data_IF_703409037862
#
_entry.id   IF_703409037862
#
_cell.length_a   1.000
_cell.length_b   1.000
_cell.length_c   1.000
_cell.angle_alpha   90.00
_cell.angle_beta   90.00
_cell.angle_gamma   90.00
#
_symmetry.space_group_name_H-M   'P 1'
#
loop_
_entity.id
_entity.type
_entity.pdbx_description
1 polymer ?
#
# COMPACT_ATOMS: atom_id res chain seq x y z
N UNK A 1 -0.41 -26.74 -5.30
CA UNK A 1 -1.70 -26.11 -4.59
C UNK A 1 -1.35 -24.80 -5.13
N UNK A 2 -2.38 -24.20 -5.81
CA UNK A 2 -2.29 -22.32 -6.17
C UNK A 2 -2.60 -21.37 -5.37
N UNK A 3 -1.65 -20.73 -4.79
CA UNK A 3 -1.80 -19.73 -3.84
C UNK A 3 -2.42 -18.69 -4.32
N UNK A 4 -3.99 -19.27 -3.69
CA UNK A 4 -5.03 -18.26 -3.88
C UNK A 4 -4.80 -16.45 -3.40
N UNK A 5 -4.61 -15.74 -4.28
CA UNK A 5 -4.41 -14.18 -4.31
C UNK A 5 -5.84 -13.83 -4.22
N UNK A 6 -6.84 -14.18 -3.24
CA UNK A 6 -7.75 -13.45 -2.99
C UNK A 6 -7.67 -12.09 -2.60
N UNK A 7 -7.03 -11.19 -2.97
CA UNK A 7 -6.64 -9.56 -2.69
C UNK A 7 -7.67 -8.88 -3.95
N UNK A 8 -7.66 -7.54 -3.67
CA UNK A 8 -8.91 -6.84 -4.61
C UNK A 8 -8.03 -5.72 -4.64
N UNK A 9 -8.39 -5.30 -6.22
CA UNK A 9 -8.24 -3.54 -5.75
C UNK A 9 -9.32 -2.95 -5.51
N UNK A 10 -8.90 -1.72 -4.87
CA UNK A 10 -9.76 -0.72 -4.88
C UNK A 10 -9.70 0.66 -5.20
N UNK A 11 -10.59 1.49 -5.90
CA UNK A 11 -10.55 2.27 -6.09
C UNK A 11 -11.14 3.15 -5.54
N UNK A 12 -10.73 4.37 -4.53
CA UNK A 12 -11.87 6.03 -4.00
C UNK A 12 -11.53 7.35 -4.58
N UNK A 13 -12.04 8.16 -5.54
CA UNK A 13 -12.51 9.44 -5.59
C UNK A 13 -12.61 9.95 -4.10
N UNK A 14 -12.21 10.85 -3.38
CA UNK A 14 -12.31 11.96 -2.52
C UNK A 14 -13.31 12.76 -3.31
N UNK A 15 -13.73 13.84 -1.91
CA UNK A 15 -14.45 14.90 -2.57
C UNK A 15 -13.87 16.39 -3.22
N UNK A 16 -11.92 16.35 -2.66
CA UNK A 16 -11.51 17.14 -3.20
C UNK A 16 -10.80 16.77 -4.63
N UNK A 17 -10.99 15.47 -5.36
CA UNK A 17 -10.55 15.14 -6.39
C UNK A 17 -9.12 14.40 -6.35
N UNK A 18 -8.83 13.58 -5.17
CA UNK A 18 -7.47 12.96 -4.80
C UNK A 18 -8.38 11.64 -5.46
N UNK A 19 -7.68 10.96 -6.06
CA UNK A 19 -7.64 9.41 -5.85
C UNK A 19 -6.66 8.77 -5.96
N UNK A 20 -7.35 7.45 -4.94
CA UNK A 20 -6.41 6.87 -4.14
C UNK A 20 -6.90 4.89 -5.17
N UNK A 21 -5.64 4.61 -4.86
CA UNK A 21 -6.16 2.96 -5.94
C UNK A 21 -5.66 2.16 -4.53
N UNK A 22 -5.94 1.50 -3.62
CA UNK A 22 -4.92 -0.14 -3.14
C UNK A 22 -5.53 -1.35 -3.84
N UNK A 23 -4.08 -2.29 -3.13
CA UNK A 23 -4.29 -3.57 -3.34
C UNK A 23 -3.76 -4.07 -1.89
N UNK A 24 -4.60 -4.95 -1.78
CA UNK A 24 -4.34 -5.99 -0.20
C UNK A 24 -4.12 -4.80 0.79
N UNK A 25 -5.37 -3.84 0.97
CA UNK A 25 -5.08 -2.60 2.04
C UNK A 25 -3.79 -1.72 1.64
N UNK A 26 -2.94 -2.04 0.95
CA UNK A 26 -1.96 -1.08 0.74
C UNK A 26 -1.95 -0.36 -0.62
N UNK A 27 -1.32 1.17 -0.40
CA UNK A 27 -1.68 2.15 -1.54
C UNK A 27 -0.66 1.64 -2.79
N UNK A 28 -1.57 1.36 -4.46
CA UNK A 28 -0.92 0.75 -5.58
C UNK A 28 -0.05 1.72 -5.46
N UNK A 29 1.66 1.86 -6.07
CA UNK A 29 2.53 2.60 -6.74
C UNK A 29 2.15 2.77 -8.03
N UNK A 30 2.42 4.38 -8.09
CA UNK A 30 2.24 4.81 -9.56
C UNK A 30 3.29 3.93 -10.92
N UNK A 31 4.21 3.74 -10.47
CA UNK A 31 5.41 3.18 -11.36
C UNK A 31 5.97 3.89 -12.66
N UNK A 32 5.87 5.24 -12.28
CA UNK A 32 6.48 6.35 -12.98
C UNK A 32 7.94 6.32 -13.74
N UNK A 33 8.94 5.48 -13.11
CA UNK A 33 9.88 5.06 -13.09
C UNK A 33 10.07 3.76 -14.40
N UNK A 34 8.53 3.02 -14.54
CA UNK A 34 8.72 2.22 -15.36
C UNK A 34 7.50 3.02 -16.72
N UNK A 35 6.90 3.28 -16.51
CA UNK A 35 5.45 3.21 -17.30
C UNK A 35 5.24 4.86 -16.77
N UNK A 36 5.16 5.96 -17.70
CA UNK A 36 5.11 8.07 -17.39
C UNK A 36 4.32 8.22 -18.37
N UNK A 37 3.10 7.70 -18.03
CA UNK A 37 1.96 7.81 -19.01
C UNK A 37 1.39 9.35 -19.10
N UNK A 38 0.94 9.36 -17.23
CA UNK A 38 0.25 10.18 -16.88
C UNK A 38 1.36 11.29 -15.70
N UNK A 39 1.16 12.72 -15.47
CA UNK A 39 1.69 13.42 -14.97
C UNK A 39 0.90 13.28 -13.36
N UNK A 40 -0.58 13.02 -13.37
CA UNK A 40 -1.37 13.34 -12.19
C UNK A 40 -2.07 12.35 -11.57
N UNK A 41 -1.09 11.36 -11.55
CA UNK A 41 -1.86 9.88 -10.08
C UNK A 41 -2.48 9.14 -11.97
N UNK A 42 -3.47 8.61 -10.73
CA UNK A 42 -4.59 7.51 -11.10
C UNK A 42 -5.65 8.09 -12.23
N UNK A 43 -6.44 7.32 -12.54
CA UNK A 43 -8.11 7.85 -12.82
C UNK A 43 -8.71 6.71 -13.90
N UNK A 44 -9.96 6.85 -13.62
CA UNK A 44 -11.00 5.87 -14.65
C UNK A 44 -11.94 6.33 -14.88
N UNK A 45 -13.02 5.74 -15.98
CA UNK A 45 -13.87 5.75 -16.31
C UNK A 45 -14.11 6.31 -17.54
N UNK A 46 -12.52 6.68 -18.05
CA UNK A 46 -12.58 6.58 -19.41
C UNK A 46 -11.13 5.88 -19.75
N UNK A 47 -10.34 6.80 -21.44
CA UNK A 47 -8.97 5.78 -21.68
C UNK A 47 -8.39 7.13 -21.88
N UNK A 48 -8.04 8.16 -20.96
CA UNK A 48 -7.07 8.72 -20.65
C UNK A 48 -5.35 8.45 -20.31
N UNK A 49 -4.75 8.82 -20.47
CA UNK A 49 -3.32 9.14 -20.10
C UNK A 49 -3.21 8.43 -18.40
N UNK A 50 -4.30 9.06 -17.60
CA UNK A 50 -4.14 8.68 -16.07
C UNK A 50 -4.74 7.30 -15.92
N UNK A 51 -6.00 6.90 -16.54
CA UNK A 51 -6.50 5.51 -16.83
C UNK A 51 -5.30 4.70 -16.94
N UNK A 52 -4.70 5.04 -17.95
CA UNK A 52 -3.69 4.14 -18.60
C UNK A 52 -2.68 3.73 -17.99
N UNK A 53 -1.95 4.82 -17.14
CA UNK A 53 -1.15 4.25 -15.87
C UNK A 53 -2.21 3.71 -14.87
N UNK A 54 -2.82 3.45 -14.26
CA UNK A 54 -3.82 2.87 -13.85
C UNK A 54 -3.74 1.70 -14.46
N UNK A 55 -4.37 1.04 -15.50
CA UNK A 55 -4.32 -0.06 -16.54
C UNK A 55 -2.69 -0.93 -16.14
N UNK A 56 -1.79 -0.44 -16.52
CA UNK A 56 -0.08 -0.53 -16.22
C UNK A 56 0.01 -1.25 -14.57
N UNK A 57 -0.38 -0.06 -13.61
CA UNK A 57 -0.05 -0.65 -12.33
C UNK A 57 -0.74 -1.72 -11.94
N UNK A 58 -1.71 -1.95 -12.42
CA UNK A 58 -2.69 -2.94 -11.87
C UNK A 58 -1.86 -4.33 -12.45
N UNK A 59 -1.77 -4.05 -13.62
CA UNK A 59 -1.24 -5.15 -14.44
C UNK A 59 0.40 -5.75 -14.11
N UNK A 60 1.18 -4.61 -13.91
CA UNK A 60 2.11 -5.11 -13.04
C UNK A 60 2.32 -5.63 -11.89
N UNK A 61 1.38 -5.20 -11.25
CA UNK A 61 0.96 -5.86 -9.83
C UNK A 61 1.00 -7.72 -9.57
N UNK A 62 -0.14 -7.94 -11.02
CA UNK A 62 -0.21 -9.31 -11.28
C UNK A 62 0.56 -10.04 -12.06
N UNK A 63 1.68 -9.18 -13.14
CA UNK A 63 2.54 -9.89 -13.86
C UNK A 63 4.47 -9.37 -13.89
N UNK A 64 4.39 -8.84 -15.28
CA UNK A 64 5.59 -8.41 -15.07
C UNK A 64 5.20 -7.24 -15.85
N UNK A 65 6.92 -6.38 -16.23
CA UNK A 65 6.70 -5.15 -16.74
C UNK A 65 6.49 -4.85 -17.93
N UNK A 66 7.19 -5.58 -18.78
CA UNK A 66 7.00 -5.93 -20.32
C UNK A 66 5.50 -6.12 -21.11
N UNK A 67 4.86 -7.26 -19.94
CA UNK A 67 3.38 -7.21 -20.37
C UNK A 67 2.37 -6.49 -20.21
N UNK A 68 2.60 -5.79 -19.08
CA UNK A 68 1.51 -4.34 -18.22
C UNK A 68 2.11 -3.77 -19.19
N UNK A 69 3.55 -3.05 -19.90
CA UNK A 69 3.45 -1.89 -20.54
C UNK A 69 2.78 -2.86 -21.99
N UNK A 70 2.31 -4.09 -22.71
CA UNK A 70 1.81 -3.92 -23.80
C UNK A 70 0.72 -4.31 -23.99
N UNK A 71 -0.19 -4.49 -22.70
CA UNK A 71 -1.48 -4.46 -22.35
C UNK A 71 -2.27 -3.47 -22.02
N UNK A 72 -1.45 -2.39 -21.38
CA UNK A 72 -1.98 -1.25 -20.70
C UNK A 72 -3.21 -0.92 -21.20
N UNK A 73 -3.08 -0.34 -22.87
CA UNK A 73 -4.09 0.16 -23.72
C UNK A 73 -5.32 -0.79 -23.84
N UNK A 74 -5.13 -2.09 -23.84
CA UNK A 74 -5.89 -3.14 -24.08
C UNK A 74 -6.75 -2.69 -22.74
N UNK A 75 -6.13 -3.54 -21.59
CA UNK A 75 -7.18 -3.54 -20.16
C UNK A 75 -7.69 -1.92 -20.19
N UNK A 76 -7.19 -1.30 -20.19
CA UNK A 76 -7.61 0.27 -19.69
C UNK A 76 -9.06 0.34 -20.49
N UNK A 77 -8.91 0.06 -22.06
CA UNK A 77 -10.45 0.07 -22.33
C UNK A 77 -11.51 -0.80 -22.15
N UNK A 78 -11.00 -2.10 -22.08
CA UNK A 78 -11.84 -3.44 -21.66
C UNK A 78 -12.52 -3.26 -20.22
N UNK A 79 -11.78 -2.85 -19.33
CA UNK A 79 -11.91 -2.72 -17.81
C UNK A 79 -12.63 -1.33 -17.67
N UNK A 80 -10.96 -0.60 -17.20
CA UNK A 80 -10.92 0.53 -16.37
C UNK A 80 -11.48 1.91 -16.88
N UNK A 81 -11.63 1.86 -17.73
CA UNK A 81 -13.05 2.58 -19.02
C UNK A 81 -14.61 2.55 -18.39
N UNK A 82 -14.63 0.73 -17.93
CA UNK A 82 -16.20 0.77 -17.47
C UNK A 82 -16.16 1.54 -16.06
N UNK A 83 -15.29 1.60 -15.14
CA UNK A 83 -15.05 2.09 -13.85
C UNK A 83 -15.88 3.62 -13.72
N UNK A 84 -16.75 3.47 -13.83
CA UNK A 84 -17.43 4.77 -13.72
C UNK A 84 -17.60 5.39 -12.26
N UNK A 85 -17.95 4.81 -11.04
CA UNK A 85 -17.98 4.98 -9.86
C UNK A 85 -16.75 5.62 -9.18
N UNK A 86 -17.56 6.79 -8.45
CA UNK A 86 -16.54 7.35 -7.33
C UNK A 86 -15.66 5.89 -6.62
N UNK A 87 -16.58 5.01 -6.05
CA UNK A 87 -15.55 4.16 -5.68
C UNK A 87 -16.35 2.74 -6.62
N UNK A 88 -14.81 1.74 -6.52
CA UNK A 88 -14.92 0.48 -7.21
C UNK A 88 -13.99 -0.53 -6.72
N UNK A 89 -14.43 -1.95 -6.48
CA UNK A 89 -13.82 -2.63 -6.10
C UNK A 89 -13.76 -3.83 -7.44
N UNK A 90 -12.34 -4.45 -7.84
CA UNK A 90 -11.89 -5.26 -9.10
C UNK A 90 -11.39 -6.63 -8.10
N UNK A 91 -11.78 -7.73 -8.25
CA UNK A 91 -11.01 -8.69 -7.85
C UNK A 91 -9.89 -9.44 -8.59
N UNK A 92 -8.83 -9.70 -7.82
CA UNK A 92 -7.95 -10.63 -8.46
C UNK A 92 -7.75 -11.58 -9.69
N UNK A 93 -8.75 -12.34 -8.88
CA UNK A 93 -9.00 -13.60 -9.44
C UNK A 93 -9.44 -13.20 -11.12
N UNK A 94 -10.80 -11.83 -11.31
CA UNK A 94 -10.98 -11.55 -12.59
C UNK A 94 -10.40 -10.54 -13.31
N UNK A 95 -9.51 -10.06 -13.08
CA UNK A 95 -7.99 -9.80 -13.56
C UNK A 95 -7.16 -10.62 -13.77
N UNK A 96 -6.92 -12.02 -13.11
CA UNK A 96 -6.24 -12.75 -13.96
C UNK A 96 -6.81 -13.82 -14.60
N UNK A 97 -7.87 -13.39 -14.89
CA UNK A 97 -8.89 -14.21 -15.74
C UNK A 97 -8.33 -13.80 -16.94
N UNK A 98 -8.43 -12.61 -16.76
CA UNK A 98 -8.47 -11.30 -18.28
C UNK A 98 -6.93 -11.76 -18.65
N UNK A 99 -6.24 -11.55 -17.59
CA UNK A 99 -4.49 -11.84 -18.23
C UNK A 99 -4.37 -13.58 -18.74
N UNK A 100 -4.97 -14.42 -18.35
CA UNK A 100 -5.21 -15.53 -19.34
C UNK A 100 -5.54 -15.63 -20.39
N UNK A 101 -6.73 -14.88 -20.84
CA UNK A 101 -7.12 -14.72 -22.10
C UNK A 101 -6.21 -14.24 -23.24
N UNK A 102 -4.95 -13.54 -22.93
CA UNK A 102 -4.02 -13.15 -23.51
C UNK A 102 -3.12 -14.13 -23.99
N UNK A 103 -2.10 -14.03 -25.75
CA UNK A 103 -1.29 -14.78 -25.47
C UNK A 103 -0.56 -15.28 -24.93
N UNK A 104 -0.18 -14.60 -24.10
CA UNK A 104 1.43 -14.82 -23.10
C UNK A 104 1.12 -14.95 -22.11
N UNK A 105 -0.36 -14.52 -21.52
CA UNK A 105 -0.62 -14.82 -20.03
C UNK A 105 -0.67 -15.90 -19.28
N UNK A 106 -0.76 -16.95 -20.12
CA UNK A 106 -0.59 -18.52 -18.79
C UNK A 106 0.85 -18.71 -18.52
N UNK A 107 2.11 -18.20 -19.86
CA UNK A 107 3.26 -18.32 -19.40
C UNK A 107 3.59 -17.45 -18.29
N UNK A 108 2.78 -15.81 -18.16
CA UNK A 108 3.86 -14.63 -17.47
C UNK A 108 3.17 -15.25 -15.82
N UNK A 109 1.88 -15.76 -15.60
CA UNK A 109 1.42 -16.13 -14.52
C UNK A 109 2.41 -17.43 -14.05
N UNK A 110 2.63 -18.52 -14.69
CA UNK A 110 3.12 -19.62 -14.14
C UNK A 110 4.92 -19.33 -14.00
N UNK A 111 5.36 -17.94 -14.44
CA UNK A 111 6.82 -17.33 -14.24
C UNK A 111 6.81 -16.18 -13.19
N UNK A 112 5.82 -16.09 -13.21
CA UNK A 112 5.47 -14.95 -11.62
C UNK A 112 5.57 -15.78 -10.29
N UNK A 113 4.18 -16.89 -10.59
CA UNK A 113 4.12 -17.67 -9.38
C UNK A 113 5.36 -18.61 -9.08
N UNK A 114 6.22 -18.77 -9.91
CA UNK A 114 7.85 -19.25 -9.97
C UNK A 114 8.75 -18.47 -9.20
N UNK A 115 8.84 -17.25 -9.41
CA UNK A 115 9.75 -15.47 -9.02
C UNK A 115 9.11 -16.08 -7.70
N UNK A 116 7.91 -16.29 -7.06
CA UNK A 116 7.45 -15.75 -5.63
C UNK A 116 7.92 -16.66 -5.06
N UNK A 117 7.71 -17.98 -5.29
CA UNK A 117 8.54 -19.28 -4.61
C UNK A 117 9.61 -19.02 -4.75
N UNK A 118 10.84 -18.45 -5.11
CA UNK A 118 11.98 -18.57 -4.98
C UNK A 118 12.70 -17.52 -3.99
N UNK A 119 11.57 -16.04 -4.00
CA UNK A 119 11.81 -15.29 -2.60
C UNK A 119 10.84 -15.21 -1.77
N UNK A 120 10.44 -16.30 -1.43
CA UNK A 120 10.40 -16.87 0.31
C UNK A 120 11.07 -17.74 0.58
N UNK A 121 11.73 -17.26 1.88
CA UNK A 121 12.82 -17.53 2.50
C UNK A 121 12.00 -18.62 3.04
N UNK A 122 12.62 -20.30 3.37
CA UNK A 122 11.64 -21.29 3.40
C UNK A 122 11.10 -20.64 4.90
N UNK A 123 9.64 -21.64 5.09
CA UNK A 123 9.67 -20.83 6.47
C UNK A 123 9.85 -21.54 7.53
N UNK A 124 10.78 -21.06 8.30
CA UNK A 124 11.30 -21.97 9.34
C UNK A 124 10.23 -21.83 10.11
N UNK A 125 9.79 -22.49 11.16
CA UNK A 125 8.47 -22.75 11.51
C UNK A 125 8.97 -21.51 13.12
N UNK A 126 8.39 -20.31 12.89
CA UNK A 126 8.18 -19.51 13.88
C UNK A 126 6.55 -20.17 14.68
N UNK A 127 7.31 -20.38 15.60
CA UNK A 127 6.62 -20.32 16.51
C UNK A 127 5.81 -19.12 16.69
N UNK A 128 4.43 -19.19 16.59
CA UNK A 128 3.18 -17.77 17.02
C UNK A 128 3.17 -17.48 17.94
N UNK A 129 4.57 -16.43 18.59
CA UNK A 129 4.57 -15.61 19.78
C UNK A 129 3.19 -14.60 19.36
N UNK A 130 2.15 -14.57 19.75
CA UNK A 130 1.05 -13.89 19.77
C UNK A 130 1.42 -12.24 20.04
N UNK A 131 1.98 -11.74 18.78
CA UNK A 131 2.57 -10.18 18.84
C UNK A 131 0.96 -9.15 19.29
N UNK A 132 1.33 -8.27 20.23
CA UNK A 132 0.85 -7.74 20.93
C UNK A 132 1.11 -6.16 20.14
N UNK A 133 -0.06 -5.62 19.01
CA UNK A 133 0.18 -4.41 17.87
C UNK A 133 0.40 -2.89 19.03
N UNK A 134 -0.42 -2.89 20.28
CA UNK A 134 0.15 -2.11 21.01
C UNK A 134 0.97 -2.28 21.61
N UNK A 135 1.80 -3.07 22.28
CA UNK A 135 2.94 -3.58 22.85
C UNK A 135 4.06 -3.56 21.41
N UNK A 136 4.17 -3.69 20.62
CA UNK A 136 5.31 -3.54 19.58
C UNK A 136 5.16 -1.72 19.21
N UNK A 137 4.02 -1.48 19.21
CA UNK A 137 4.30 0.55 18.81
C UNK A 137 4.75 0.99 20.03
N UNK A 138 4.54 0.62 21.33
CA UNK A 138 5.02 1.12 22.56
C UNK A 138 6.57 0.93 22.45
N UNK A 139 7.07 -0.35 22.15
CA UNK A 139 8.43 -0.81 21.84
C UNK A 139 8.96 0.53 21.08
N UNK A 140 9.02 0.56 19.42
CA UNK A 140 9.04 0.67 18.59
C UNK A 140 9.09 2.66 19.59
N UNK A 141 8.28 3.22 19.73
CA UNK A 141 8.56 4.41 20.49
C UNK A 141 9.07 4.42 21.76
N UNK A 142 9.50 3.23 22.13
CA UNK A 142 9.77 3.67 24.00
C UNK A 142 9.61 4.20 24.55
N UNK A 143 8.28 4.02 24.71
CA UNK A 143 7.09 4.90 25.60
C UNK A 143 5.98 3.28 26.25
N UNK A 144 5.93 3.84 27.14
CA UNK A 144 4.67 3.03 28.00
C UNK A 144 3.27 2.97 27.46
N UNK A 145 2.15 2.08 28.13
CA UNK A 145 0.49 2.17 27.28
C UNK A 145 -0.01 3.76 27.63
N UNK A 146 0.68 3.91 29.09
CA UNK A 146 0.48 4.96 29.58
C UNK A 146 1.16 6.27 28.84
N UNK A 147 1.80 6.46 28.72
CA UNK A 147 2.24 7.38 28.07
C UNK A 147 1.68 7.68 26.47
N UNK A 148 1.73 6.67 26.31
CA UNK A 148 0.81 6.40 24.43
C UNK A 148 -1.08 6.96 24.86
N UNK A 149 -1.59 6.73 26.04
CA UNK A 149 -2.58 7.36 26.24
C UNK A 149 -2.95 8.76 26.52
N UNK A 150 -1.71 9.23 27.76
CA UNK A 150 -1.59 10.60 27.71
C UNK A 150 -1.48 11.39 26.17
N UNK A 151 -0.41 11.09 25.34
CA UNK A 151 -0.32 11.68 24.36
C UNK A 151 -1.05 11.57 22.91
N UNK A 152 -2.01 10.43 23.40
CA UNK A 152 -3.46 10.65 22.11
C UNK A 152 -4.80 11.15 23.21
N UNK A 153 -4.78 11.76 23.80
CA UNK A 153 -5.70 12.40 24.95
C UNK A 153 -6.99 11.65 25.16
N UNK A 154 -6.12 10.18 25.63
CA UNK A 154 -7.44 9.08 25.51
C UNK A 154 -7.45 8.50 26.98
N UNK A 155 -8.24 8.00 27.73
CA UNK A 155 -8.17 6.96 28.75
C UNK A 155 -7.05 5.54 28.56
N UNK A 156 -6.16 5.50 29.58
CA UNK A 156 -6.13 4.36 29.63
C UNK A 156 -6.50 3.29 29.14
N UNK A 157 -7.42 2.58 30.08
CA UNK A 157 -8.28 1.42 29.79
C UNK A 157 -8.78 1.40 28.07
N UNK A 158 -8.80 2.48 27.56
CA UNK A 158 -9.31 2.37 26.56
C UNK A 158 -7.75 2.03 25.22
N UNK A 159 -6.32 2.45 25.71
CA UNK A 159 -5.53 1.91 24.62
C UNK A 159 -4.85 0.66 26.00
N UNK A 160 -5.45 -0.22 26.76
CA UNK A 160 -5.51 -1.22 27.53
C UNK A 160 -6.59 -2.41 26.68
N UNK A 161 -7.67 -1.86 26.35
CA UNK A 161 -8.45 -3.01 25.63
C UNK A 161 -7.81 -2.85 24.23
N UNK A 162 -7.06 -1.92 23.73
CA UNK A 162 -7.00 -2.50 22.35
C UNK A 162 -5.89 -3.24 22.05
N UNK A 163 -4.79 -3.04 23.45
CA UNK A 163 -4.07 -4.24 24.13
C UNK A 163 -3.91 -5.66 23.91
N UNK A 164 -6.20 -5.75 24.58
CA UNK A 164 -6.16 -7.00 24.72
C UNK A 164 -7.07 -7.50 23.45
N UNK A 165 -7.48 -6.78 23.11
CA UNK A 165 -8.48 -6.87 21.68
C UNK A 165 -7.54 -6.97 20.49
N UNK A 166 -6.52 -6.96 20.56
CA UNK A 166 -5.24 -6.77 19.74
C UNK A 166 -5.78 -5.70 18.14
N UNK A 167 -6.22 -4.94 18.14
CA UNK A 167 -7.30 -4.39 17.55
C UNK A 167 -6.74 -3.08 17.82
N UNK A 168 -6.45 -1.70 16.92
CA UNK A 168 -6.57 0.01 16.84
C UNK A 168 -7.25 0.06 16.27
N UNK A 169 -8.39 0.89 16.19
CA UNK A 169 -9.37 1.52 15.43
C UNK A 169 -8.55 2.72 14.84
N UNK A 170 -9.16 2.84 13.49
CA UNK A 170 -8.41 3.69 12.36
C UNK A 170 -8.31 4.60 12.71
N UNK A 171 -8.93 5.63 13.47
CA UNK A 171 -8.14 7.07 14.13
C UNK A 171 -7.25 6.63 14.78
N UNK A 172 -7.10 5.73 16.38
CA UNK A 172 -5.87 5.91 16.60
C UNK A 172 -4.86 5.43 15.92
N UNK A 173 -5.07 4.63 14.99
CA UNK A 173 -3.73 4.17 13.93
C UNK A 173 -3.04 5.57 13.27
N UNK A 174 -3.94 5.87 12.78
CA UNK A 174 -2.93 7.39 12.01
C UNK A 174 -2.91 8.57 13.02
N UNK A 175 -3.49 8.38 14.21
CA UNK A 175 -3.03 9.31 15.35
C UNK A 175 -1.40 9.23 15.85
N UNK A 176 -1.44 7.87 15.54
CA UNK A 176 -0.04 7.22 16.10
C UNK A 176 1.02 7.50 15.19
N UNK A 177 0.74 7.22 13.69
CA UNK A 177 1.20 7.42 12.63
C UNK A 177 1.87 8.72 12.68
N UNK A 178 0.75 9.82 12.61
CA UNK A 178 1.27 11.08 12.48
C UNK A 178 2.07 11.03 13.42
N UNK A 179 1.84 10.89 14.83
CA UNK A 179 3.09 11.15 15.95
C UNK A 179 4.51 10.47 16.01
N UNK A 180 4.86 9.63 15.29
CA UNK A 180 5.69 8.78 14.43
C UNK A 180 6.37 9.88 13.78
N UNK A 181 5.85 9.81 12.98
CA UNK A 181 6.25 10.62 11.79
C UNK A 181 6.71 12.29 12.14
N UNK A 182 5.88 13.26 12.87
CA UNK A 182 6.54 14.07 13.88
C UNK A 182 7.32 14.25 14.31
N UNK A 183 7.69 13.25 15.29
CA UNK A 183 9.28 12.78 15.97
C UNK A 183 10.22 12.61 15.17
N UNK A 184 10.24 11.78 13.55
CA UNK A 184 11.19 11.83 12.95
C UNK A 184 11.57 12.94 12.43
N UNK A 185 10.43 13.89 11.59
CA UNK A 185 10.43 15.18 11.34
C UNK A 185 11.39 16.03 12.25
N UNK A 186 11.01 15.82 13.75
CA UNK A 186 11.57 16.77 14.73
C UNK A 186 13.41 16.46 14.65
N UNK A 187 14.06 15.21 14.49
CA UNK A 187 15.07 14.81 14.90
C UNK A 187 15.67 15.51 12.80
N UNK A 188 15.27 15.69 12.36
CA UNK A 188 15.62 15.97 11.19
C UNK A 188 15.70 17.50 11.20
N UNK A 189 15.15 18.79 11.88
CA UNK A 189 15.19 19.44 12.31
C UNK A 189 16.58 19.90 13.15
N UNK A 190 15.93 18.88 14.62
CA UNK A 190 17.49 19.05 15.39
C UNK A 190 18.93 18.67 14.46
N UNK A 191 18.94 17.58 14.03
CA UNK A 191 20.32 17.79 13.21
C UNK A 191 20.59 18.89 12.06
N UNK A 192 19.44 19.32 11.72
CA UNK A 192 19.63 20.47 10.53
C UNK A 192 20.26 22.26 11.97
N UNK A 193 19.41 21.80 13.01
CA UNK A 193 19.76 23.16 13.74
C UNK A 193 21.28 22.82 14.67
N UNK A 194 21.76 21.78 14.59
CA UNK A 194 22.85 21.52 15.45
C UNK A 194 24.29 21.72 14.08
N UNK A 195 23.64 20.75 12.71
CA UNK A 195 24.45 21.33 11.48
C UNK A 195 25.04 23.32 11.14
N UNK A 196 23.72 23.92 11.28
CA UNK A 196 23.85 25.78 11.21
C UNK A 196 24.42 26.13 12.47
N UNK A 197 24.42 25.35 13.61
CA UNK A 197 25.31 26.18 14.90
C UNK A 197 26.52 25.29 14.69
N UNK A 198 27.03 24.46 14.52
CA UNK A 198 28.33 24.19 14.42
C UNK A 198 29.24 24.90 13.14
N UNK A 199 28.53 25.67 12.48
CA UNK A 199 28.65 26.86 11.15
C UNK A 199 29.11 27.73 11.58
N UNK A 200 27.99 28.31 12.40
CA UNK A 200 28.61 29.56 13.27
C UNK A 200 29.44 29.69 14.32
N UNK A 201 30.10 28.60 14.50
CA UNK A 201 31.07 28.57 15.97
C UNK A 201 32.24 28.51 15.33
N UNK A 202 32.48 28.06 13.80
CA UNK A 202 34.03 27.76 12.91
C UNK A 202 33.82 29.54 12.60
#
# INVERSE_FOLDING_TARGET
>A
MTTRINHVFKGHKTLLGNRYVTYAEVELPLKYELFKKSKDGFDWGNSSASSMQLAFSILHQLSDTEFAQNYALEFCNDIIKGLSGRDWILNSTDIINWIKNTPDGEEILRAKAQAMRVSQPSPKAFKKIKRNIVKDICKELSITQKNLAEILEIPEGTVSSWAVKNEIPRLGKKAIEFYIQNRRNQEVVDSYKNFVKLLQTA
#
